data_IF_923554501466
#
_entry.id   IF_923554501466
#
_cell.length_a   1.000
_cell.length_b   1.000
_cell.length_c   1.000
_cell.angle_alpha   90.00
_cell.angle_beta   90.00
_cell.angle_gamma   90.00
#
_symmetry.space_group_name_H-M   'P 1'
#
loop_
_entity.id
_entity.type
_entity.pdbx_description
1 polymer ?
#
# COMPACT_ATOMS: atom_id res chain seq x y z
N UNK A 1 -5.43 -4.79 10.34
CA UNK A 1 -5.45 -3.21 10.48
C UNK A 1 -3.61 -3.11 10.74
N UNK A 2 -2.98 -2.18 10.02
CA UNK A 2 -1.47 -2.30 10.23
C UNK A 2 -1.12 -1.29 11.53
N UNK A 3 -2.07 -0.62 12.06
CA UNK A 3 -1.52 0.26 12.97
C UNK A 3 -0.80 -0.01 14.68
N UNK A 4 -1.49 -1.09 15.33
CA UNK A 4 -0.99 -2.47 16.02
C UNK A 4 0.59 -2.68 16.14
N UNK A 5 1.04 -2.75 14.89
CA UNK A 5 2.27 -3.03 14.08
C UNK A 5 3.16 -1.77 14.46
N UNK A 6 2.90 -0.40 14.04
CA UNK A 6 2.77 0.61 13.97
C UNK A 6 3.36 1.24 15.32
N UNK A 7 2.27 1.43 16.07
CA UNK A 7 2.73 1.43 17.19
C UNK A 7 3.52 0.64 18.37
N UNK A 8 3.86 -0.71 18.09
CA UNK A 8 4.45 -1.21 18.90
C UNK A 8 5.93 -1.16 17.82
N UNK A 9 6.07 -0.69 16.79
CA UNK A 9 7.82 -0.40 16.79
C UNK A 9 7.80 1.22 17.31
N UNK A 10 6.92 1.91 17.54
CA UNK A 10 7.08 3.32 17.83
C UNK A 10 7.65 2.92 19.69
N UNK A 11 6.78 2.20 20.21
CA UNK A 11 6.71 2.54 21.68
C UNK A 11 8.20 1.12 22.26
N UNK A 12 8.84 0.46 21.28
CA UNK A 12 9.92 -0.48 21.42
C UNK A 12 11.02 0.22 20.74
N UNK A 13 10.89 1.84 19.90
CA UNK A 13 12.09 2.17 19.15
C UNK A 13 12.07 1.24 18.32
N UNK A 14 11.79 0.28 17.48
CA UNK A 14 12.06 -1.08 16.56
C UNK A 14 11.65 -0.28 15.70
N UNK A 15 12.21 -0.07 14.86
CA UNK A 15 11.56 0.37 13.15
C UNK A 15 11.96 -0.75 12.31
N UNK A 16 12.56 -2.21 12.78
CA UNK A 16 12.67 -3.03 11.73
C UNK A 16 11.84 -3.41 10.60
N UNK A 17 10.60 -3.55 10.76
CA UNK A 17 9.59 -4.09 10.32
C UNK A 17 9.61 -3.35 9.10
N UNK A 18 8.92 -1.80 9.55
CA UNK A 18 8.57 -0.56 9.20
C UNK A 18 9.87 -0.63 7.93
N UNK A 19 11.05 -0.71 8.01
CA UNK A 19 11.99 0.08 6.78
C UNK A 19 11.91 -1.58 6.04
N UNK A 20 11.77 -2.93 6.28
CA UNK A 20 11.22 -4.07 5.46
C UNK A 20 9.84 -3.55 4.50
N UNK A 21 9.14 -2.84 5.11
CA UNK A 21 8.01 -2.63 4.21
C UNK A 21 8.00 -1.23 3.41
N UNK A 22 8.79 -0.55 3.69
CA UNK A 22 9.30 0.84 3.19
C UNK A 22 9.66 0.28 1.93
N UNK A 23 11.48 -0.83 1.82
CA UNK A 23 11.78 -1.00 0.78
C UNK A 23 11.15 -1.93 0.19
N UNK A 24 10.15 -3.02 0.76
CA UNK A 24 9.16 -3.48 -0.79
C UNK A 24 7.98 -2.66 -1.17
N UNK A 25 7.66 -1.30 -0.56
CA UNK A 25 6.81 -0.74 -1.20
C UNK A 25 8.01 -0.15 -2.67
N UNK A 26 8.99 0.59 -2.30
CA UNK A 26 9.85 1.24 -3.32
C UNK A 26 10.02 0.67 -4.39
N UNK A 27 10.64 -0.89 -3.99
CA UNK A 27 10.83 -1.81 -5.36
C UNK A 27 9.43 -2.34 -5.79
N UNK A 28 8.71 -2.54 -5.35
CA UNK A 28 7.52 -2.81 -5.94
C UNK A 28 7.22 -1.45 -7.19
N UNK A 29 7.53 -0.13 -6.40
CA UNK A 29 6.95 0.95 -7.46
C UNK A 29 7.79 0.98 -8.71
N UNK A 30 9.60 0.67 -8.08
CA UNK A 30 10.46 0.79 -9.07
C UNK A 30 10.14 -0.49 -10.43
N UNK A 31 9.35 -1.41 -9.89
CA UNK A 31 9.21 -2.41 -10.70
C UNK A 31 8.11 -2.67 -11.47
N UNK A 32 7.13 -1.93 -10.81
CA UNK A 32 5.63 -1.37 -11.54
C UNK A 32 6.11 -0.12 -12.70
N UNK A 33 7.34 0.67 -12.36
CA UNK A 33 7.67 1.70 -13.44
C UNK A 33 8.01 1.10 -14.55
N UNK A 34 8.82 0.13 -14.52
CA UNK A 34 8.87 -0.32 -16.00
C UNK A 34 8.17 -1.40 -16.77
N UNK A 35 7.28 -1.53 -16.03
CA UNK A 35 5.67 -1.95 -16.96
C UNK A 35 5.33 -1.16 -18.02
N UNK A 36 5.10 -1.93 -19.65
CA UNK A 36 4.82 -1.43 -20.48
C UNK A 36 3.08 -1.69 -19.59
N UNK A 37 2.25 -1.18 -19.81
CA UNK A 37 0.72 -0.87 -19.36
C UNK A 37 0.18 -0.64 -20.44
N UNK A 38 -1.18 -1.61 -21.15
CA UNK A 38 -2.49 -0.76 -21.94
C UNK A 38 -3.25 -0.02 -21.73
N UNK A 39 -3.48 0.89 -22.64
CA UNK A 39 -4.53 1.99 -22.36
C UNK A 39 -5.27 1.73 -21.67
N UNK A 40 -6.23 1.16 -21.66
CA UNK A 40 -7.26 0.32 -20.26
C UNK A 40 -6.92 0.86 -19.15
N UNK A 41 -5.35 0.28 -19.16
CA UNK A 41 -5.33 -0.17 -17.46
C UNK A 41 -4.10 1.48 -17.36
N UNK A 42 -3.84 2.11 -17.46
CA UNK A 42 -3.00 3.32 -17.74
C UNK A 42 -3.52 3.85 -16.06
N UNK A 43 -4.95 4.21 -16.24
CA UNK A 43 -5.43 5.38 -15.14
C UNK A 43 -4.67 4.09 -13.25
N UNK A 44 -5.27 2.74 -13.49
CA UNK A 44 -5.47 2.07 -12.14
C UNK A 44 -3.65 2.02 -12.20
N UNK A 45 -2.77 1.92 -13.01
CA UNK A 45 -1.05 1.99 -13.31
C UNK A 45 -0.52 3.08 -12.25
N UNK A 46 -1.08 4.11 -12.73
CA UNK A 46 -0.85 5.33 -12.03
C UNK A 46 -1.54 5.29 -10.62
N UNK A 47 -2.61 5.13 -10.34
CA UNK A 47 -3.32 5.04 -8.51
C UNK A 47 -2.26 4.03 -8.22
N UNK A 48 -2.13 2.98 -8.66
CA UNK A 48 -1.04 1.80 -7.86
C UNK A 48 -0.18 2.70 -7.55
N UNK A 49 1.07 3.20 -8.72
CA UNK A 49 2.02 3.75 -8.30
C UNK A 49 1.95 5.29 -7.04
N UNK A 50 1.41 5.92 -7.49
CA UNK A 50 0.92 6.81 -6.10
C UNK A 50 0.79 6.51 -4.95
N UNK A 51 -0.02 5.11 -4.67
CA UNK A 51 -0.18 4.48 -3.66
C UNK A 51 1.00 4.07 -2.76
N UNK A 52 1.53 3.23 -3.51
CA UNK A 52 2.69 3.16 -3.46
C UNK A 52 3.81 3.99 -2.77
N UNK A 53 4.18 5.01 -3.67
CA UNK A 53 4.79 5.92 -3.15
C UNK A 53 3.87 7.08 -2.00
N UNK A 54 3.07 6.80 -1.65
CA UNK A 54 2.61 7.41 -0.56
C UNK A 54 2.28 6.29 1.25
N UNK A 55 2.22 5.09 0.22
CA UNK A 55 2.82 4.23 1.54
C UNK A 55 4.25 4.50 2.07
N UNK A 56 5.01 4.41 1.30
CA UNK A 56 6.14 4.28 1.87
C UNK A 56 6.66 5.69 2.29
N UNK A 57 6.08 6.89 1.96
CA UNK A 57 6.49 8.11 2.37
C UNK A 57 5.53 8.19 3.70
N UNK A 58 4.52 7.96 3.88
CA UNK A 58 4.07 7.94 5.63
C UNK A 58 4.25 6.89 6.29
N UNK A 59 5.45 5.46 6.06
CA UNK A 59 5.86 4.98 6.88
C UNK A 59 7.32 5.83 7.25
N UNK A 60 8.09 6.40 6.58
CA UNK A 60 9.20 7.35 6.83
C UNK A 60 8.43 8.51 7.29
N UNK A 61 8.03 9.12 7.17
CA UNK A 61 7.23 10.29 8.28
C UNK A 61 6.90 9.66 10.11
N UNK A 62 6.74 8.45 9.83
CA UNK A 62 6.16 7.94 11.03
C UNK A 62 7.60 7.30 11.74
N UNK A 63 8.69 7.26 11.26
CA UNK A 63 10.02 7.54 11.63
C UNK A 63 10.46 8.72 12.07
N UNK A 64 10.81 9.69 11.28
CA UNK A 64 10.81 10.99 11.72
C UNK A 64 10.14 11.60 12.35
N UNK A 65 8.81 11.52 12.90
CA UNK A 65 8.41 12.07 13.87
C UNK A 65 7.99 10.96 15.67
N UNK A 66 8.83 10.53 15.57
CA UNK A 66 8.85 9.69 16.60
C UNK A 66 8.92 10.09 17.61
N UNK A 67 9.23 11.53 18.12
CA UNK A 67 9.23 12.68 18.94
C UNK A 67 8.04 13.70 18.79
N UNK A 68 6.92 13.23 17.96
CA UNK A 68 6.00 14.50 17.68
C UNK A 68 4.97 13.42 17.66
N UNK A 69 4.33 13.07 18.99
CA UNK A 69 2.96 11.94 18.99
C UNK A 69 1.77 12.38 17.86
N UNK A 70 1.90 13.61 17.68
CA UNK A 70 0.67 14.49 17.07
C UNK A 70 0.58 14.13 15.89
N UNK A 71 1.94 14.15 15.31
CA UNK A 71 2.37 14.33 14.02
C UNK A 71 2.50 12.63 13.74
N UNK A 72 2.78 11.70 14.27
CA UNK A 72 2.99 10.61 14.21
C UNK A 72 1.42 9.79 13.89
N UNK A 73 0.55 10.11 14.92
CA UNK A 73 -0.55 9.56 14.94
C UNK A 73 -1.41 10.02 13.55
N UNK A 74 -1.23 10.96 12.74
CA UNK A 74 -1.32 11.77 11.40
C UNK A 74 -0.95 10.81 10.12
N UNK A 75 0.07 10.35 10.55
CA UNK A 75 0.48 9.60 9.69
C UNK A 75 0.16 8.15 9.39
N UNK A 76 -0.09 7.88 10.70
CA UNK A 76 -0.59 6.41 11.16
C UNK A 76 -1.76 6.27 10.50
N UNK A 77 -2.92 7.14 10.93
CA UNK A 77 -4.16 7.25 10.46
C UNK A 77 -4.14 7.28 8.26
N UNK A 78 -2.86 8.72 8.46
CA UNK A 78 -2.91 8.42 6.43
C UNK A 78 -2.58 6.97 5.85
N UNK A 79 -1.63 6.30 6.74
CA UNK A 79 -0.99 4.77 6.27
C UNK A 79 -2.13 3.83 6.42
N UNK A 80 -3.13 4.31 7.37
CA UNK A 80 -4.49 2.96 7.29
C UNK A 80 -5.26 3.69 6.05
N UNK A 81 -5.50 4.64 6.03
CA UNK A 81 -6.12 5.17 4.57
C UNK A 81 -5.36 4.59 3.53
N UNK A 82 -4.25 4.64 3.08
CA UNK A 82 -3.71 4.25 1.89
C UNK A 82 -4.12 2.64 2.11
N UNK A 83 -3.78 1.75 2.96
CA UNK A 83 -4.26 0.57 2.88
C UNK A 83 -5.18 0.12 2.33
N UNK A 84 -6.33 0.71 2.72
CA UNK A 84 -7.79 1.10 2.44
C UNK A 84 -8.13 0.84 1.02
N UNK A 85 -7.37 2.33 0.56
CA UNK A 85 -7.24 2.70 -1.05
C UNK A 85 -6.54 1.64 -1.50
N UNK A 86 -5.32 1.09 -1.00
CA UNK A 86 -4.65 -0.20 -2.11
C UNK A 86 -5.80 -1.61 -2.10
N UNK A 87 -6.11 -1.67 -1.65
CA UNK A 87 -7.21 -3.35 -1.25
C UNK A 87 -8.43 -2.47 -1.97
N UNK A 88 -8.75 -1.43 -2.29
CA UNK A 88 -10.36 -1.44 -3.00
C UNK A 88 -9.83 -0.39 -4.44
N UNK A 89 -8.31 -0.50 -4.88
CA UNK A 89 -7.53 -0.31 -6.22
C UNK A 89 -7.70 -1.69 -6.43
N UNK A 90 -7.31 -2.77 -6.24
CA UNK A 90 -7.18 -3.77 -6.30
C UNK A 90 -8.32 -4.69 -6.73
N UNK A 91 -9.14 -4.47 -5.67
CA UNK A 91 -10.66 -5.10 -5.64
C UNK A 91 -11.88 -5.14 -6.62
N UNK A 92 -11.71 -3.35 -7.12
CA UNK A 92 -12.36 -2.69 -8.61
C UNK A 92 -11.68 -3.02 -9.82
N UNK A 93 -10.40 -3.32 -10.04
CA UNK A 93 -9.71 -3.51 -10.99
C UNK A 93 -9.91 -5.16 -11.03
N UNK A 94 -10.04 -6.06 -9.82
CA UNK A 94 -10.39 -7.35 -10.31
C UNK A 94 -11.85 -7.49 -10.66
N UNK A 95 -12.74 -7.13 -10.37
CA UNK A 95 -13.58 -6.91 -10.65
C UNK A 95 -14.32 -6.29 -12.27
N UNK A 96 -13.27 -5.28 -12.65
CA UNK A 96 -13.20 -4.94 -14.03
C UNK A 96 -12.97 -5.60 -14.89
N UNK A 97 -11.79 -7.02 -14.78
CA UNK A 97 -11.34 -8.01 -15.45
C UNK A 97 -12.30 -9.04 -15.07
N UNK A 98 -13.16 -8.96 -13.93
CA UNK A 98 -14.14 -10.12 -14.40
C UNK A 98 -15.09 -9.91 -14.88
N UNK A 99 -15.64 -9.15 -15.13
CA UNK A 99 -16.91 -8.49 -15.88
C UNK A 99 -16.32 -7.92 -17.42
N UNK A 100 -15.51 -8.12 -17.22
CA UNK A 100 -14.99 -7.83 -18.96
C UNK A 100 -14.29 -9.26 -19.89
N UNK A 101 -14.26 -9.92 -18.84
CA UNK A 101 -13.40 -11.08 -19.43
C UNK A 101 -14.49 -12.32 -19.50
N UNK A 102 -15.58 -12.27 -18.18
CA UNK A 102 -16.49 -13.27 -18.13
C UNK A 102 -15.70 -14.13 -17.01
N UNK A 103 -14.62 -13.83 -16.83
CA UNK A 103 -13.59 -14.54 -15.58
C UNK A 103 -13.83 -14.99 -14.11
N UNK A 104 -14.99 -16.05 -14.25
CA UNK A 104 -15.08 -16.16 -12.62
C UNK A 104 -14.00 -16.70 -11.85
N UNK A 105 -13.49 -15.51 -10.75
CA UNK A 105 -12.78 -16.45 -9.96
C UNK A 105 -13.30 -17.01 -8.78
N UNK A 106 -13.19 -18.74 -8.68
CA UNK A 106 -13.44 -19.09 -7.38
C UNK A 106 -12.99 -18.37 -5.71
N UNK A 107 -13.50 -18.20 -5.11
CA UNK A 107 -13.43 -17.73 -3.24
C UNK A 107 -11.90 -18.59 -3.10
N UNK A 108 -11.90 -19.65 -3.65
CA UNK A 108 -10.89 -20.88 -3.19
C UNK A 108 -9.49 -20.58 -3.77
N UNK A 109 -9.31 -19.81 -4.99
CA UNK A 109 -8.18 -19.17 -5.80
C UNK A 109 -7.44 -18.14 -5.09
N UNK A 110 -8.68 -17.30 -4.84
CA UNK A 110 -8.06 -15.79 -4.04
C UNK A 110 -7.65 -16.09 -2.85
N UNK A 111 -7.20 -17.33 -2.11
CA UNK A 111 -6.66 -17.54 -0.89
C UNK A 111 -5.38 -18.43 -1.17
N UNK A 112 -4.36 -18.49 -1.89
CA UNK A 112 -3.12 -18.64 -2.09
C UNK A 112 -1.85 -18.05 -1.85
#
# INVERSE_FOLDING_TARGET
>A
SPEPILKAAIEKNDFSKINLWISSYEKTERELKQLAVPSPLLSVHQDALALLAGLSGTLKNIKQFSNDPISQLNEIRKYAALTQNWSDLINQTSQEIQNKYQITFSAEELKK
#
